data_IF_901465351610
#
_entry.id   IF_901465351610
#
_cell.length_a   1.000
_cell.length_b   1.000
_cell.length_c   1.000
_cell.angle_alpha   90.00
_cell.angle_beta   90.00
_cell.angle_gamma   90.00
#
_symmetry.space_group_name_H-M   'P 1'
#
loop_
_entity.id
_entity.type
_entity.pdbx_description
1 polymer ?
#
# COMPACT_ATOMS: atom_id res chain seq x y z
N UNK A 1 -19.13 28.76 5.72
CA UNK A 1 -18.74 29.20 4.32
C UNK A 1 -17.53 28.43 4.06
N UNK A 2 -16.43 28.13 4.79
CA UNK A 2 -14.79 28.11 4.55
C UNK A 2 -14.94 26.35 4.34
N UNK A 3 -15.63 25.42 4.90
CA UNK A 3 -15.46 24.22 4.74
C UNK A 3 -15.69 24.09 3.61
N UNK A 4 -16.72 24.48 2.55
CA UNK A 4 -17.49 23.69 1.51
C UNK A 4 -16.19 23.83 0.41
N UNK A 5 -15.16 24.58 0.49
CA UNK A 5 -14.06 25.19 -0.19
C UNK A 5 -12.71 24.31 0.37
N UNK A 6 -12.81 23.58 1.54
CA UNK A 6 -11.92 22.58 1.47
C UNK A 6 -12.33 21.56 0.44
N UNK A 7 -13.57 21.10 0.20
CA UNK A 7 -13.85 19.79 -0.15
C UNK A 7 -13.25 19.97 -1.43
N UNK A 8 -13.36 21.03 -2.21
CA UNK A 8 -13.18 21.30 -3.76
C UNK A 8 -11.53 21.18 -4.14
N UNK A 9 -10.81 21.15 -2.59
CA UNK A 9 -9.60 21.09 -3.18
C UNK A 9 -8.91 19.62 -2.31
N UNK A 10 -9.71 19.61 -1.31
CA UNK A 10 -9.10 17.82 -0.77
C UNK A 10 -9.82 16.48 -1.59
N UNK A 11 -10.59 17.03 -2.38
CA UNK A 11 -11.31 15.72 -3.09
C UNK A 11 -10.68 15.40 -4.16
N UNK A 12 -9.91 16.82 -5.07
CA UNK A 12 -9.21 16.64 -6.20
C UNK A 12 -7.68 16.07 -5.81
N UNK A 13 -7.14 16.31 -4.77
CA UNK A 13 -6.02 16.03 -4.42
C UNK A 13 -6.00 14.42 -3.64
N UNK A 14 -6.58 13.81 -3.10
CA UNK A 14 -6.98 12.28 -2.72
C UNK A 14 -7.38 11.90 -4.18
N UNK A 15 -7.82 12.25 -5.27
CA UNK A 15 -8.12 11.40 -6.79
C UNK A 15 -6.87 11.32 -7.70
N UNK A 16 -6.17 12.75 -6.96
CA UNK A 16 -4.53 12.32 -7.79
C UNK A 16 -3.66 11.42 -7.35
N UNK A 17 -4.14 11.25 -6.16
CA UNK A 17 -2.83 9.87 -5.66
C UNK A 17 -3.50 8.76 -6.39
N UNK A 18 -3.96 8.50 -7.59
CA UNK A 18 -4.28 7.16 -7.72
C UNK A 18 -4.38 7.41 -9.36
N UNK A 19 -3.29 8.40 -9.47
CA UNK A 19 -3.15 8.58 -11.10
C UNK A 19 -1.40 8.07 -11.45
N UNK A 20 -0.50 7.43 -10.33
CA UNK A 20 0.64 7.33 -10.43
C UNK A 20 1.16 6.44 -11.53
N UNK A 21 0.06 5.67 -12.16
CA UNK A 21 0.57 4.34 -13.42
C UNK A 21 -0.28 5.36 -14.84
N UNK A 22 -0.68 5.79 -15.04
CA UNK A 22 -1.12 7.63 -15.45
C UNK A 22 0.35 8.15 -16.51
N UNK A 23 1.03 8.66 -15.37
CA UNK A 23 1.89 9.28 -15.36
C UNK A 23 2.93 8.66 -15.75
N UNK A 24 3.33 7.03 -15.78
CA UNK A 24 3.90 6.27 -16.31
C UNK A 24 3.90 6.29 -18.14
N UNK A 25 2.72 6.12 -18.01
CA UNK A 25 2.17 5.77 -19.87
C UNK A 25 2.22 7.15 -20.36
N UNK A 26 2.05 8.24 -19.71
CA UNK A 26 2.23 9.78 -20.42
C UNK A 26 3.85 9.88 -20.88
N UNK A 27 4.47 9.79 -19.78
CA UNK A 27 5.79 10.10 -20.31
C UNK A 27 6.49 9.02 -21.23
N UNK A 28 6.01 8.00 -21.36
CA UNK A 28 6.23 7.19 -22.13
C UNK A 28 5.41 6.99 -23.82
N UNK A 29 4.53 8.09 -23.45
CA UNK A 29 4.24 8.26 -24.74
C UNK A 29 4.47 9.86 -25.57
N UNK A 30 5.38 10.65 -24.58
CA UNK A 30 6.37 11.61 -24.67
C UNK A 30 7.28 11.23 -25.41
N UNK A 31 7.88 10.56 -24.86
CA UNK A 31 9.03 9.89 -25.32
C UNK A 31 9.50 8.72 -26.23
N UNK A 32 8.12 8.04 -26.72
CA UNK A 32 8.30 7.02 -27.47
C UNK A 32 9.12 6.53 -28.13
N UNK A 33 9.39 7.10 -28.98
CA UNK A 33 10.92 7.62 -30.44
C UNK A 33 12.35 7.66 -29.40
N UNK A 34 12.23 7.69 -28.78
CA UNK A 34 13.91 8.20 -27.48
C UNK A 34 14.14 6.58 -26.95
N UNK A 35 12.75 6.22 -26.52
CA UNK A 35 12.93 4.69 -25.41
C UNK A 35 12.86 3.48 -26.96
N UNK A 36 12.23 3.74 -28.27
CA UNK A 36 12.27 2.51 -29.11
C UNK A 36 13.84 2.93 -29.63
N UNK A 37 14.17 3.58 -29.56
CA UNK A 37 15.59 3.73 -30.35
C UNK A 37 16.50 3.45 -29.59
N UNK A 38 17.01 3.88 -27.95
CA UNK A 38 17.77 3.94 -27.26
C UNK A 38 17.63 2.96 -26.21
N UNK A 39 16.30 2.59 -25.58
CA UNK A 39 16.39 1.60 -24.60
C UNK A 39 15.37 0.48 -24.82
N UNK A 40 14.87 0.39 -26.21
CA UNK A 40 14.21 -0.91 -26.28
C UNK A 40 15.72 -2.18 -26.24
N UNK A 41 15.17 -3.02 -25.59
CA UNK A 41 16.13 -4.41 -25.63
C UNK A 41 16.09 -5.24 -27.28
N UNK A 42 14.10 -4.98 -27.65
CA UNK A 42 14.31 -5.69 -29.12
C UNK A 42 14.71 -4.87 -29.91
N UNK A 43 14.96 -3.78 -30.07
CA UNK A 43 15.99 -2.70 -31.44
C UNK A 43 16.38 -2.90 -32.53
N UNK A 44 17.07 -3.65 -32.30
CA UNK A 44 17.71 -4.79 -33.23
C UNK A 44 17.25 -6.67 -33.76
N UNK A 45 15.95 -6.78 -32.77
CA UNK A 45 14.91 -7.53 -33.27
C UNK A 45 14.29 -7.32 -34.44
N UNK A 46 14.65 -7.75 -35.92
CA UNK A 46 13.78 -7.58 -37.24
C UNK A 46 12.53 -8.24 -36.58
N UNK A 47 12.29 -9.35 -36.17
CA UNK A 47 10.90 -9.98 -35.66
C UNK A 47 10.14 -9.37 -34.66
N UNK A 48 10.80 -8.30 -34.00
CA UNK A 48 10.07 -7.80 -32.62
C UNK A 48 9.78 -6.10 -33.48
N UNK A 49 9.73 -6.07 -34.39
CA UNK A 49 8.73 -4.71 -35.43
C UNK A 49 7.66 -3.99 -34.74
N UNK A 50 7.22 -4.91 -34.12
CA UNK A 50 5.58 -4.59 -33.34
C UNK A 50 5.89 -3.59 -31.95
N UNK A 51 7.42 -4.33 -31.74
CA UNK A 51 7.79 -3.69 -30.33
C UNK A 51 7.65 -2.74 -29.47
N UNK A 52 8.37 -1.37 -30.91
CA UNK A 52 8.21 0.12 -30.62
C UNK A 52 8.27 0.84 -29.01
N UNK A 53 9.49 -0.29 -28.08
CA UNK A 53 9.73 0.26 -26.90
C UNK A 53 8.48 -0.29 -25.57
N UNK A 54 7.79 -0.69 -26.19
CA UNK A 54 6.25 -1.65 -25.31
C UNK A 54 7.37 -2.44 -24.32
N UNK A 55 8.58 -3.12 -24.57
CA UNK A 55 9.06 -3.72 -23.41
C UNK A 55 9.83 -2.83 -22.10
N UNK A 56 9.86 -1.68 -22.48
CA UNK A 56 10.34 -1.10 -21.43
C UNK A 56 9.06 -0.35 -20.75
N UNK A 57 8.03 0.20 -21.26
CA UNK A 57 6.84 0.34 -20.76
C UNK A 57 6.30 -0.51 -19.83
N UNK A 58 6.49 -1.52 -20.09
CA UNK A 58 5.71 -3.67 -19.30
C UNK A 58 6.83 -3.12 -18.06
N UNK A 59 8.03 -3.42 -18.09
CA UNK A 59 9.36 -3.34 -17.21
C UNK A 59 9.05 -2.42 -16.18
N UNK A 60 8.43 -1.12 -16.61
CA UNK A 60 8.62 -0.20 -15.44
C UNK A 60 7.17 -0.08 -14.72
N UNK A 61 5.99 -0.60 -15.65
CA UNK A 61 4.77 -0.90 -14.95
C UNK A 61 4.93 -2.28 -13.60
N UNK A 62 5.34 -3.42 -14.07
CA UNK A 62 5.65 -4.38 -13.11
C UNK A 62 7.10 -3.73 -12.11
N UNK A 63 7.86 -3.13 -12.27
CA UNK A 63 8.24 -2.77 -10.79
C UNK A 63 7.39 -1.69 -10.16
N UNK A 64 6.69 -0.82 -10.62
CA UNK A 64 5.46 0.03 -9.78
C UNK A 64 4.76 -0.82 -9.23
N UNK A 65 4.23 -2.58 -9.62
CA UNK A 65 3.29 -2.89 -9.44
C UNK A 65 3.85 -3.38 -8.27
N UNK A 66 5.23 -4.21 -8.16
CA UNK A 66 6.05 -4.55 -7.17
C UNK A 66 5.83 -3.94 -6.09
N UNK A 67 6.62 -2.85 -6.40
CA UNK A 67 6.90 -1.94 -5.23
C UNK A 67 5.52 -1.62 -4.28
N UNK A 68 3.88 -1.40 -5.01
CA UNK A 68 3.14 -1.59 -4.02
C UNK A 68 3.08 -2.04 -3.53
N UNK A 69 3.07 -3.41 -3.91
CA UNK A 69 3.32 -4.86 -3.66
C UNK A 69 3.63 -5.34 -2.04
N UNK A 70 4.66 -4.80 -2.40
CA UNK A 70 5.78 -4.74 -1.25
C UNK A 70 5.64 -3.87 -0.05
N UNK A 71 5.17 -2.83 -0.32
CA UNK A 71 4.60 -1.96 0.69
C UNK A 71 3.37 -2.12 1.34
N UNK A 72 2.25 -2.67 0.71
CA UNK A 72 1.22 -3.14 0.92
C UNK A 72 0.84 -4.03 1.87
N UNK A 73 2.38 -5.46 1.71
CA UNK A 73 2.94 -6.44 2.64
C UNK A 73 3.47 -6.11 4.07
N UNK A 74 4.61 -4.51 4.11
CA UNK A 74 4.90 -4.41 4.87
C UNK A 74 4.09 -3.71 6.12
N UNK A 75 3.34 -2.93 5.17
CA UNK A 75 1.75 -2.48 5.91
C UNK A 75 1.04 -3.13 6.83
N UNK A 76 0.60 -4.28 5.48
CA UNK A 76 0.21 -5.47 6.83
C UNK A 76 0.40 -5.79 8.23
N UNK A 77 1.69 -6.23 7.49
CA UNK A 77 2.64 -6.80 8.83
C UNK A 77 3.12 -5.87 9.89
N UNK A 78 3.07 -4.50 9.50
CA UNK A 78 2.88 -3.81 11.12
C UNK A 78 1.48 -3.58 11.07
N UNK A 79 0.62 -3.51 10.69
CA UNK A 79 -0.83 -3.61 11.36
C UNK A 79 -1.28 -4.81 12.61
N UNK A 80 -0.64 -6.37 11.55
CA UNK A 80 -0.94 -7.10 12.55
C UNK A 80 0.22 -7.15 13.94
N UNK A 81 1.18 -6.50 13.89
CA UNK A 81 2.26 -5.93 15.19
C UNK A 81 1.71 -5.35 16.12
N UNK A 82 0.34 -4.70 15.93
CA UNK A 82 -0.38 -3.82 17.04
C UNK A 82 -1.35 -5.12 18.15
N UNK A 83 -0.10 -5.79 19.01
CA UNK A 83 -0.60 -6.59 19.76
C UNK A 83 0.53 -6.90 20.63
N UNK A 84 1.73 -5.96 20.59
CA UNK A 84 2.44 -5.97 21.92
C UNK A 84 1.52 -5.05 23.16
N UNK A 85 1.54 -5.69 24.46
CA UNK A 85 0.96 -4.94 25.56
C UNK A 85 2.64 -4.32 26.08
N UNK A 86 2.53 -3.14 25.31
CA UNK A 86 3.62 -2.33 25.66
C UNK A 86 3.07 -1.75 27.35
N UNK A 87 3.86 -1.99 27.90
CA UNK A 87 3.37 -2.07 29.66
C UNK A 87 3.97 -0.23 29.42
N UNK A 88 3.33 0.98 29.02
CA UNK A 88 3.41 1.86 29.05
C UNK A 88 3.31 2.51 30.75
N UNK A 89 4.08 2.66 31.67
CA UNK A 89 4.37 2.94 32.68
C UNK A 89 3.97 4.36 32.88
N UNK A 90 2.77 5.02 32.76
CA UNK A 90 2.40 6.44 33.14
C UNK A 90 2.65 6.52 33.97
N UNK A 91 3.34 7.32 34.70
CA UNK A 91 4.18 8.21 36.04
C UNK A 91 2.70 9.05 36.07
N UNK A 92 1.45 8.69 36.18
CA UNK A 92 0.36 10.38 36.75
C UNK A 92 0.84 10.19 38.25
N UNK A 93 1.34 11.56 38.48
CA UNK A 93 1.24 12.41 39.32
C UNK A 93 0.31 12.65 39.97
N UNK A 94 -0.68 11.74 41.13
CA UNK A 94 -1.59 11.18 41.58
C UNK A 94 -2.49 12.72 42.74
N UNK A 95 -2.76 14.25 42.04
CA UNK A 95 -3.66 14.42 42.56
C UNK A 95 -4.77 13.71 43.60
N UNK A 96 -5.12 13.90 44.67
CA UNK A 96 -5.92 13.18 45.31
C UNK A 96 -6.81 13.61 45.17
N UNK A 97 -8.17 12.73 44.33
CA UNK A 97 -9.66 12.86 44.84
C UNK A 97 -10.04 11.87 44.40
N UNK A 98 -10.61 11.72 45.73
CA UNK A 98 -11.66 10.52 46.41
C UNK A 98 -11.61 9.52 45.61
N UNK A 99 -11.48 8.22 46.01
CA UNK A 99 -12.22 7.12 45.68
C UNK A 99 -12.93 6.89 45.28
N UNK A 100 -13.28 7.01 43.65
CA UNK A 100 -14.14 6.46 42.76
C UNK A 100 -13.27 5.15 42.69
N UNK A 101 -14.59 4.04 42.84
CA UNK A 101 -13.96 2.93 42.67
C UNK A 101 -14.53 2.63 40.97
N UNK A 102 -13.46 2.87 40.57
CA UNK A 102 -13.49 1.99 38.66
C UNK A 102 -13.45 1.01 38.59
N UNK A 103 -14.48 0.35 38.40
CA UNK A 103 -14.73 -1.23 37.90
C UNK A 103 -14.80 -0.86 36.42
N UNK A 104 -13.85 -1.83 36.22
CA UNK A 104 -13.70 -2.02 34.64
C UNK A 104 -13.94 -3.34 34.25
N UNK A 105 -14.71 -3.74 33.22
CA UNK A 105 -15.39 -4.70 33.43
C UNK A 105 -14.24 -5.72 32.81
N UNK A 106 -14.15 -7.17 33.49
CA UNK A 106 -13.45 -7.78 33.27
C UNK A 106 -13.68 -8.49 31.61
N UNK A 107 -12.27 -7.99 30.67
CA UNK A 107 -12.41 -8.41 29.70
C UNK A 107 -11.96 -10.22 29.92
N UNK A 108 -13.06 -11.06 29.44
CA UNK A 108 -12.67 -12.10 29.65
C UNK A 108 -11.42 -12.45 28.04
N UNK A 109 -10.41 -12.83 28.19
CA UNK A 109 -9.41 -13.16 26.94
C UNK A 109 -10.04 -14.44 26.39
N UNK A 110 -11.25 -15.08 26.45
CA UNK A 110 -11.60 -16.09 25.49
C UNK A 110 -11.62 -15.74 23.89
N UNK A 111 -10.31 -15.42 23.48
CA UNK A 111 -11.03 -15.27 21.91
C UNK A 111 -9.72 -16.41 21.30
N UNK A 112 -10.29 -17.71 21.30
CA UNK A 112 -9.34 -18.92 20.89
C UNK A 112 -9.47 -18.54 18.88
N UNK A 113 -8.87 -17.81 18.44
CA UNK A 113 -8.96 -18.15 17.01
C UNK A 113 -8.30 -19.70 16.38
N UNK A 114 -9.14 -19.97 16.02
CA UNK A 114 -8.53 -21.60 15.08
C UNK A 114 -8.61 -21.49 13.85
N UNK A 115 -7.35 -21.14 13.14
CA UNK A 115 -7.58 -20.77 11.35
C UNK A 115 -8.06 -21.69 10.59
N UNK A 116 -9.25 -21.89 9.86
CA UNK A 116 -9.26 -23.04 8.80
C UNK A 116 -8.52 -23.50 7.84
N UNK A 117 -7.39 -24.25 8.38
CA UNK A 117 -6.44 -24.56 6.62
C UNK A 117 -6.75 -25.47 5.74
N UNK A 118 -8.10 -26.17 6.44
CA UNK A 118 -8.53 -26.77 5.00
C UNK A 118 -8.85 -26.07 3.80
N UNK A 119 -8.83 -24.98 4.22
CA UNK A 119 -9.21 -23.75 2.66
C UNK A 119 -8.41 -23.29 1.66
N UNK A 120 -7.54 -24.11 2.51
CA UNK A 120 -5.84 -23.01 1.92
C UNK A 120 -4.88 -24.26 2.16
N UNK A 121 -4.78 -25.07 0.90
CA UNK A 121 -3.92 -25.73 0.50
C UNK A 121 -3.16 -25.48 -0.67
N UNK A 122 -1.70 -25.73 -0.82
CA UNK A 122 -1.27 -25.26 -2.21
C UNK A 122 -1.98 -26.10 -2.95
N UNK A 123 -0.77 -25.67 -4.44
CA UNK A 123 -1.71 -26.17 -5.58
C UNK A 123 -0.58 -27.68 -5.00
N UNK A 124 -1.04 -29.01 -5.47
CA UNK A 124 -0.46 -30.17 -5.70
C UNK A 124 0.26 -30.17 -7.03
N UNK A 125 1.39 -30.18 -6.83
CA UNK A 125 2.65 -30.37 -8.47
C UNK A 125 2.19 -31.95 -8.92
#
# INVERSE_FOLDING_TARGET
MKAKQFIWILLPLMLLQSFSTVWIWTVFQINRDYIAKYECVNRFNEQALSCRGQCILMKKMREHEEKEQKNLETRIIDVVFINNPLNFIFETSVYDEAAATRTFPEVNEEYAYSPIFSIFHPPLV
#
